data_IF_041313298030
#
_entry.id   IF_041313298030
#
_cell.length_a   1.000
_cell.length_b   1.000
_cell.length_c   1.000
_cell.angle_alpha   90.00
_cell.angle_beta   90.00
_cell.angle_gamma   90.00
#
_symmetry.space_group_name_H-M   'P 1'
#
loop_
_entity.id
_entity.type
_entity.pdbx_description
1 polymer ?
#
# COMPACT_ATOMS: atom_id res chain seq x y z
N UNK A 1 -0.67 0.04 -6.44
CA UNK A 1 -1.57 0.73 -5.66
C UNK A 1 -0.98 1.14 -4.61
N UNK A 2 -0.33 0.61 -3.75
CA UNK A 2 0.68 1.18 -2.80
C UNK A 2 0.91 3.00 -3.06
N UNK A 3 1.66 3.37 -4.10
CA UNK A 3 2.22 4.76 -4.51
C UNK A 3 0.48 5.64 -4.99
N UNK A 4 -0.47 4.83 -5.28
CA UNK A 4 -1.62 5.65 -5.25
C UNK A 4 -2.35 6.38 -4.15
N UNK A 5 -2.66 5.07 -2.76
CA UNK A 5 -2.88 5.75 -1.68
C UNK A 5 -2.43 6.33 -1.37
N UNK A 6 -0.94 6.38 -1.14
CA UNK A 6 0.53 7.30 -0.52
C UNK A 6 0.11 8.79 -0.94
N UNK A 7 0.41 9.06 -2.45
CA UNK A 7 -0.17 10.07 -2.98
C UNK A 7 -1.39 11.16 -3.08
N UNK A 8 -2.24 10.25 -2.79
CA UNK A 8 -3.63 10.71 -2.69
C UNK A 8 -3.71 11.09 -1.19
N UNK A 9 -3.27 10.75 0.14
CA UNK A 9 -3.04 11.27 0.98
C UNK A 9 -1.78 12.41 1.45
N UNK A 10 -0.53 12.35 0.60
CA UNK A 10 -0.24 13.94 0.47
C UNK A 10 -0.93 14.96 0.63
N UNK A 11 -1.93 14.97 -0.07
CA UNK A 11 -2.81 16.09 -0.12
C UNK A 11 -3.89 16.82 1.10
N UNK A 12 -4.05 14.98 1.65
CA UNK A 12 -4.85 15.79 2.56
C UNK A 12 -4.13 15.75 3.87
N UNK A 13 -2.66 15.44 4.43
CA UNK A 13 -1.89 15.92 5.11
C UNK A 13 -1.32 17.34 4.72
N UNK A 14 -1.56 17.87 3.79
CA UNK A 14 -1.32 19.17 3.64
C UNK A 14 -2.33 20.42 4.29
N UNK A 15 -3.28 19.82 3.24
CA UNK A 15 -4.74 20.44 3.95
C UNK A 15 -5.05 20.65 5.64
N UNK A 16 -4.68 19.24 6.15
CA UNK A 16 -4.45 19.24 7.90
C UNK A 16 -3.52 19.72 8.69
N UNK A 17 -2.73 20.14 7.96
CA UNK A 17 -1.12 20.81 8.00
C UNK A 17 -1.52 22.50 8.26
N UNK A 18 -2.47 22.82 7.27
CA UNK A 18 -3.13 24.20 6.64
C UNK A 18 -4.17 24.60 7.72
N UNK A 19 -4.70 23.72 8.42
CA UNK A 19 -5.86 24.06 9.40
C UNK A 19 -7.04 23.94 8.47
N UNK A 20 -7.72 23.58 7.73
CA UNK A 20 -8.57 23.46 6.59
C UNK A 20 -8.92 22.02 6.81
N UNK A 21 -10.03 21.89 7.85
CA UNK A 21 -10.30 20.56 8.03
C UNK A 21 -12.18 20.29 7.04
N UNK A 22 -12.66 21.53 6.90
CA UNK A 22 -13.65 21.09 5.33
C UNK A 22 -12.73 20.46 4.29
N UNK A 23 -11.50 20.90 3.44
CA UNK A 23 -11.18 20.60 2.44
C UNK A 23 -10.21 19.37 2.24
N UNK A 24 -9.69 19.04 3.26
CA UNK A 24 -9.69 17.83 4.37
C UNK A 24 -10.39 16.57 3.80
N UNK A 25 -11.17 16.92 4.45
CA UNK A 25 -12.45 15.96 4.87
C UNK A 25 -12.84 15.51 3.36
N UNK A 26 -12.96 16.94 2.13
CA UNK A 26 -13.53 16.36 0.83
C UNK A 26 -12.39 15.56 0.03
N UNK A 27 -11.16 16.06 0.87
CA UNK A 27 -9.71 15.33 0.03
C UNK A 27 -9.62 14.07 0.01
N UNK A 28 -9.75 13.45 1.41
CA UNK A 28 -10.74 11.78 2.12
C UNK A 28 -11.90 11.40 1.29
N UNK A 29 -12.61 12.18 1.26
CA UNK A 29 -13.82 11.36 0.41
C UNK A 29 -13.29 11.30 -1.42
N UNK A 30 -13.15 12.12 -1.90
CA UNK A 30 -11.99 12.29 -3.16
C UNK A 30 -10.99 10.80 -3.25
N UNK A 31 -10.43 10.97 -2.52
CA UNK A 31 -9.58 9.55 -2.46
C UNK A 31 -9.91 8.17 -2.30
N UNK A 32 -10.95 8.31 -1.31
CA UNK A 32 -11.71 6.89 -0.94
C UNK A 32 -12.70 6.49 -2.49
N UNK A 33 -13.54 7.39 -3.06
CA UNK A 33 -14.10 7.43 -4.54
C UNK A 33 -12.90 7.04 -5.34
N UNK A 34 -11.19 8.04 -5.65
CA UNK A 34 -10.96 7.46 -6.38
C UNK A 34 -9.86 6.21 -6.20
N UNK A 35 -9.99 5.72 -4.60
CA UNK A 35 -9.38 4.55 -4.53
C UNK A 35 -10.37 3.10 -4.85
N UNK A 36 -11.24 3.52 -4.89
CA UNK A 36 -12.73 2.33 -5.67
C UNK A 36 -12.68 2.23 -6.79
N UNK A 37 -12.77 3.48 -7.33
CA UNK A 37 -12.70 3.41 -8.84
C UNK A 37 -11.53 2.31 -9.47
N UNK A 38 -9.90 2.79 -8.92
CA UNK A 38 -8.85 2.43 -9.52
C UNK A 38 -9.00 0.67 -8.77
N UNK A 39 -9.60 0.45 -7.69
CA UNK A 39 -9.95 -0.61 -7.44
C UNK A 39 -10.45 -1.70 -7.95
N UNK A 40 -11.53 -1.15 -8.79
CA UNK A 40 -12.63 -1.86 -9.40
C UNK A 40 -12.04 -2.11 -10.55
N UNK A 41 -11.60 -1.14 -11.21
CA UNK A 41 -10.35 -1.30 -12.85
C UNK A 41 -9.70 -2.27 -12.70
N UNK A 42 -8.78 -2.20 -11.51
CA UNK A 42 -7.40 -2.97 -11.52
C UNK A 42 -8.20 -4.75 -11.18
N UNK A 43 -9.07 -4.65 -10.55
CA UNK A 43 -9.34 -6.09 -9.90
C UNK A 43 -10.40 -6.58 -11.61
N UNK A 44 -10.75 -5.67 -12.49
CA UNK A 44 -11.50 -6.57 -13.37
C UNK A 44 -10.22 -6.62 -14.71
N UNK A 45 -9.47 -6.18 -14.76
CA UNK A 45 -8.26 -6.14 -15.37
C UNK A 45 -7.35 -7.22 -15.23
N UNK A 46 -7.00 -7.16 -13.52
CA UNK A 46 -6.46 -8.75 -13.12
C UNK A 46 -7.52 -10.14 -13.90
N UNK A 47 -8.69 -9.95 -13.18
CA UNK A 47 -9.44 -11.02 -13.23
C UNK A 47 -9.54 -11.65 -14.87
N UNK A 48 -9.68 -10.33 -15.75
CA UNK A 48 -9.86 -11.01 -16.84
C UNK A 48 -8.50 -11.51 -17.47
N UNK A 49 -7.12 -10.47 -17.53
CA UNK A 49 -5.65 -10.85 -18.34
C UNK A 49 -4.57 -11.73 -17.25
N UNK A 50 -5.61 -12.36 -15.72
CA UNK A 50 -4.49 -12.95 -15.62
C UNK A 50 -4.32 -14.25 -16.43
N UNK A 51 -5.38 -15.28 -16.84
CA UNK A 51 -4.74 -16.31 -17.56
C UNK A 51 -3.94 -16.48 -18.75
N UNK A 52 -4.05 -15.44 -19.62
CA UNK A 52 -3.16 -15.07 -20.45
C UNK A 52 -1.80 -14.89 -20.25
N UNK A 53 -1.64 -13.95 -18.82
CA UNK A 53 -0.35 -13.85 -18.04
C UNK A 53 0.45 -14.82 -17.56
N UNK A 54 -0.55 -15.65 -16.82
CA UNK A 54 -0.17 -17.21 -16.64
C UNK A 54 0.83 -18.04 -18.20
N UNK A 55 -0.28 -18.06 -18.93
CA UNK A 55 0.25 -18.88 -20.40
C UNK A 55 1.80 -17.62 -20.68
N UNK A 56 1.30 -16.74 -20.77
CA UNK A 56 2.88 -15.71 -21.20
C UNK A 56 3.59 -16.35 -20.34
N UNK A 57 3.87 -16.32 -19.07
CA UNK A 57 5.08 -16.81 -18.15
C UNK A 57 5.40 -18.20 -18.30
N UNK A 58 4.89 -19.16 -18.90
CA UNK A 58 4.76 -20.55 -19.37
C UNK A 58 4.95 -21.40 -18.13
N UNK A 59 4.01 -20.94 -17.31
CA UNK A 59 3.70 -21.48 -15.71
C UNK A 59 3.19 -23.07 -16.53
N UNK A 60 4.01 -23.89 -15.61
CA UNK A 60 3.79 -25.26 -15.44
C UNK A 60 3.08 -25.89 -15.41
N UNK A 61 1.98 -26.54 -15.92
CA UNK A 61 0.91 -27.64 -16.46
C UNK A 61 0.45 -27.65 -14.38
N UNK A 62 1.33 -28.60 -14.20
CA UNK A 62 1.88 -29.00 -12.83
C UNK A 62 0.87 -28.67 -11.79
N UNK A 63 1.18 -26.94 -11.61
CA UNK A 63 1.00 -25.70 -10.47
C UNK A 63 -0.05 -24.93 -10.77
N UNK A 64 -0.09 -25.04 -12.78
CA UNK A 64 -1.40 -24.11 -13.21
C UNK A 64 -2.45 -23.44 -12.73
N UNK A 65 -3.40 -25.07 -11.93
CA UNK A 65 -4.47 -24.71 -11.28
C UNK A 65 -4.79 -23.79 -10.40
N UNK A 66 -3.61 -24.44 -9.40
CA UNK A 66 -3.26 -23.91 -8.25
C UNK A 66 -2.84 -22.53 -8.31
N UNK A 67 -1.67 -22.00 -9.31
CA UNK A 67 -1.16 -20.44 -9.41
C UNK A 67 -2.53 -19.52 -9.61
N UNK A 68 -3.47 -20.50 -10.69
CA UNK A 68 -4.77 -19.21 -11.00
C UNK A 68 -5.48 -19.23 -9.82
N UNK A 69 -5.92 -20.21 -9.37
CA UNK A 69 -6.85 -20.05 -7.95
C UNK A 69 -6.37 -19.05 -6.65
N UNK A 70 -4.92 -19.02 -6.34
CA UNK A 70 -4.44 -18.25 -5.83
C UNK A 70 -4.31 -16.78 -5.83
N UNK A 71 -4.35 -16.87 -7.28
CA UNK A 71 -3.74 -15.27 -7.92
C UNK A 71 -5.55 -14.55 -7.68
N UNK A 72 -5.89 -15.97 -8.40
CA UNK A 72 -7.62 -15.15 -8.56
C UNK A 72 -8.30 -14.67 -7.20
N UNK A 73 -7.97 -15.17 -6.22
CA UNK A 73 -8.21 -15.40 -4.29
C UNK A 73 -7.96 -13.56 -4.58
N UNK A 74 -6.65 -13.74 -5.01
CA UNK A 74 -5.77 -12.11 -4.29
C UNK A 74 -6.47 -11.33 -5.09
N UNK A 75 -6.77 -11.66 -6.36
CA UNK A 75 -7.36 -10.07 -7.21
C UNK A 75 -8.88 -9.97 -6.48
N UNK A 76 -9.58 -11.04 -6.02
CA UNK A 76 -11.36 -10.32 -5.70
C UNK A 76 -10.63 -9.36 -4.25
N UNK A 77 -9.79 -9.71 -3.81
CA UNK A 77 -9.47 -9.14 -2.04
C UNK A 77 -8.60 -7.94 -2.54
N UNK A 78 -8.21 -7.31 -3.70
CA UNK A 78 -7.65 -6.26 -3.64
C UNK A 78 -8.21 -5.20 -2.76
N UNK A 79 -9.39 -4.70 -2.91
CA UNK A 79 -10.73 -4.52 -2.38
C UNK A 79 -9.59 -4.09 -0.71
N UNK A 80 -9.77 -5.25 0.25
CA UNK A 80 -9.14 -5.36 1.04
C UNK A 80 -8.13 -4.71 1.40
N UNK A 81 -6.91 -5.14 0.69
CA UNK A 81 -5.40 -4.13 0.71
C UNK A 81 -5.84 -2.62 0.49
N UNK A 82 -6.60 -2.54 -0.38
CA UNK A 82 -6.68 -0.95 -0.91
C UNK A 82 -7.24 -0.34 0.26
N UNK A 83 -8.04 -1.12 0.89
CA UNK A 83 -9.12 -0.28 2.10
C UNK A 83 -8.22 0.02 2.91
N UNK A 84 -7.45 -0.84 3.52
CA UNK A 84 -6.36 -0.97 4.54
C UNK A 84 -5.44 0.33 4.44
N UNK A 85 -4.38 0.11 3.23
CA UNK A 85 -3.77 0.72 2.93
C UNK A 85 -3.98 2.40 2.71
N UNK A 86 -5.34 2.29 2.69
CA UNK A 86 -5.74 4.10 2.24
C UNK A 86 -6.14 4.63 3.53
N UNK A 87 -6.80 3.63 4.46
CA UNK A 87 -7.19 4.45 5.72
C UNK A 87 -5.93 4.33 6.78
N UNK A 88 -5.22 3.41 6.63
CA UNK A 88 -3.63 3.71 7.32
C UNK A 88 -2.65 4.50 6.93
N UNK A 89 -2.68 5.18 5.68
CA UNK A 89 -2.30 6.09 5.12
C UNK A 89 -2.99 7.90 5.21
N UNK A 90 -4.31 7.40 5.83
CA UNK A 90 -5.07 8.87 5.89
C UNK A 90 -4.52 9.26 7.53
N UNK A 91 -4.31 7.59 8.24
CA UNK A 91 -4.13 7.77 9.43
C UNK A 91 -2.88 8.83 9.88
N UNK A 92 -1.82 8.13 8.96
CA UNK A 92 -0.43 9.15 8.87
C UNK A 92 -0.43 10.05 8.63
N UNK A 93 -1.37 10.51 7.49
CA UNK A 93 -1.30 11.63 6.86
C UNK A 93 -1.96 12.79 8.38
N UNK A 94 -2.44 12.20 9.22
CA UNK A 94 -2.93 13.11 10.46
C UNK A 94 -1.75 12.86 11.69
N UNK A 95 -0.56 12.49 11.48
CA UNK A 95 0.00 12.03 12.48
C UNK A 95 -0.02 11.23 13.25
N UNK A 96 -0.93 10.27 12.93
CA UNK A 96 -1.22 8.75 13.79
C UNK A 96 -0.74 8.14 13.41
N UNK A 97 0.54 7.33 13.41
CA UNK A 97 1.29 6.16 13.23
C UNK A 97 1.13 5.01 13.61
N UNK A 98 0.83 4.95 14.86
CA UNK A 98 0.90 4.11 15.87
C UNK A 98 -0.52 2.88 16.06
N UNK A 99 -1.60 3.71 15.89
CA UNK A 99 -2.50 2.59 15.41
C UNK A 99 -2.38 2.07 14.22
N UNK A 100 -2.39 2.21 12.71
CA UNK A 100 -2.11 1.47 11.89
C UNK A 100 -1.02 0.71 11.79
N UNK A 101 -0.15 0.85 12.73
CA UNK A 101 0.86 -0.02 12.83
C UNK A 101 0.37 -1.72 13.97
N UNK A 102 -0.51 -1.23 14.84
CA UNK A 102 -1.09 -2.01 15.83
C UNK A 102 -1.85 -2.75 14.98
N UNK A 103 -2.96 -2.22 13.99
CA UNK A 103 -3.21 -3.27 13.16
C UNK A 103 -2.60 -4.00 11.94
N UNK A 104 -1.60 -3.31 11.86
CA UNK A 104 -0.73 -4.17 10.53
C UNK A 104 -0.35 -5.25 11.59
N UNK A 105 0.31 -5.12 12.85
CA UNK A 105 0.85 -6.33 13.77
C UNK A 105 -0.50 -7.26 14.11
N UNK A 106 -1.82 -7.04 13.88
CA UNK A 106 -2.92 -7.87 14.67
C UNK A 106 -2.99 -8.56 13.56
N UNK A 107 -2.86 -8.01 12.18
CA UNK A 107 -3.46 -8.98 10.72
C UNK A 107 -1.98 -9.95 10.52
N UNK A 108 -0.68 -9.64 10.60
CA UNK A 108 0.04 -10.44 10.67
C UNK A 108 0.02 -11.70 11.61
N UNK A 109 -0.17 -11.39 12.90
CA UNK A 109 -0.50 -12.63 13.63
C UNK A 109 -1.78 -13.16 12.83
N UNK A 110 -2.61 -12.84 12.50
CA UNK A 110 -4.18 -13.37 12.29
C UNK A 110 -3.92 -13.85 11.14
N UNK A 111 -3.28 -13.60 10.38
CA UNK A 111 -2.49 -14.33 8.90
C UNK A 111 -1.92 -15.56 9.18
N UNK A 112 -0.64 -15.73 10.13
CA UNK A 112 -0.18 -16.54 10.51
C UNK A 112 -1.13 -17.97 11.03
N UNK A 113 -2.02 -17.23 11.97
CA UNK A 113 -3.18 -18.15 12.49
C UNK A 113 -3.88 -19.04 11.36
N UNK A 114 -4.41 -17.93 10.66
CA UNK A 114 -5.40 -18.29 9.88
C UNK A 114 -4.80 -18.98 8.35
N UNK A 115 -3.63 -18.91 8.01
CA UNK A 115 -2.65 -20.22 7.38
C UNK A 115 -2.41 -21.09 7.70
N UNK A 116 -2.02 -21.53 9.21
CA UNK A 116 -2.12 -23.18 9.73
C UNK A 116 -3.43 -23.66 9.42
N UNK A 117 -4.49 -22.55 9.82
CA UNK A 117 -5.82 -23.20 9.95
C UNK A 117 -6.51 -24.24 8.72
N UNK A 118 -6.35 -22.81 7.71
CA UNK A 118 -6.53 -23.53 5.97
C UNK A 118 -5.58 -24.34 5.37
N UNK A 119 -4.44 -24.01 5.62
CA UNK A 119 -3.60 -25.02 5.33
C UNK A 119 -3.12 -26.57 5.86
N UNK A 120 -3.19 -26.46 6.82
CA UNK A 120 -3.09 -27.64 7.55
C UNK A 120 -4.35 -28.78 8.02
N UNK A 121 -5.43 -27.80 8.41
CA UNK A 121 -6.45 -28.12 9.16
C UNK A 121 -7.37 -28.24 8.27
N UNK A 122 -7.48 -27.66 7.39
CA UNK A 122 -8.88 -27.64 6.12
C UNK A 122 -7.63 -27.89 4.83
N UNK A 123 -6.54 -28.31 4.69
CA UNK A 123 -6.00 -29.03 3.38
C UNK A 123 -6.16 -28.11 2.15
N UNK A 124 -6.70 -26.74 2.06
CA UNK A 124 -6.89 -26.06 1.24
C UNK A 124 -5.45 -25.31 0.10
N UNK A 125 -4.65 -25.72 0.96
CA UNK A 125 -3.35 -25.81 0.18
C UNK A 125 -2.86 -24.13 -0.36
N UNK A 126 -2.48 -23.75 -1.55
CA UNK A 126 -2.23 -21.98 -1.83
C UNK A 126 -3.48 -21.45 -1.93
N UNK A 127 -4.74 -21.73 -2.08
CA UNK A 127 -6.04 -21.27 -1.84
C UNK A 127 -6.22 -20.46 -0.62
N UNK A 128 -5.98 -21.32 0.28
CA UNK A 128 -5.80 -21.15 2.03
C UNK A 128 -5.00 -20.07 2.26
N UNK A 129 -4.04 -19.56 1.77
CA UNK A 129 -2.65 -18.56 1.95
C UNK A 129 -3.53 -17.58 1.25
N UNK A 130 -4.04 -17.55 0.43
CA UNK A 130 -4.55 -16.59 -0.53
C UNK A 130 -5.92 -15.90 0.16
N UNK A 131 -7.08 -16.64 0.80
CA UNK A 131 -8.00 -16.31 2.08
C UNK A 131 -7.52 -15.89 3.33
N UNK A 132 -6.13 -16.67 4.14
CA UNK A 132 -5.72 -15.88 4.75
C UNK A 132 -5.47 -14.34 4.85
N UNK A 133 -4.91 -14.27 3.53
CA UNK A 133 -4.09 -13.13 3.27
C UNK A 133 -5.25 -11.88 3.09
N UNK A 134 -6.24 -12.11 2.47
CA UNK A 134 -7.23 -11.30 1.59
C UNK A 134 -8.21 -10.99 3.61
N UNK A 135 -8.48 -12.21 4.18
CA UNK A 135 -9.62 -12.07 5.08
C UNK A 135 -8.97 -11.15 5.77
N UNK A 136 -7.38 -11.10 6.61
CA UNK A 136 -6.66 -10.43 7.64
C UNK A 136 -6.28 -8.94 7.46
N UNK A 137 -5.91 -8.93 5.86
CA UNK A 137 -6.21 -7.42 5.62
C UNK A 137 -7.62 -6.92 5.76
N UNK A 138 -8.54 -7.23 5.39
CA UNK A 138 -9.61 -7.21 5.37
C UNK A 138 -10.18 -6.67 7.11
N UNK A 139 -9.88 -7.76 8.07
CA UNK A 139 -10.06 -6.86 8.77
C UNK A 139 -9.30 -6.18 9.73
N UNK A 140 -8.25 -6.08 9.27
CA UNK A 140 -7.36 -4.57 9.44
C UNK A 140 -8.19 -3.57 8.94
N UNK A 141 -8.72 -3.22 7.85
CA UNK A 141 -9.14 -2.04 7.41
C UNK A 141 -10.26 -2.04 7.98
N UNK A 142 -10.94 -2.81 7.95
CA UNK A 142 -12.21 -2.98 9.12
C UNK A 142 -11.72 -2.51 10.34
N UNK A 143 -11.10 -2.51 11.34
CA UNK A 143 -10.46 -1.76 12.43
C UNK A 143 -10.27 -0.76 11.82
N UNK A 144 -9.64 -0.07 11.24
CA UNK A 144 -9.01 1.20 10.70
C UNK A 144 -10.00 2.19 10.76
N UNK A 145 -11.32 1.88 9.89
CA UNK A 145 -12.94 2.48 10.06
C UNK A 145 -13.04 2.42 10.98
N UNK A 146 -13.35 1.29 11.43
CA UNK A 146 -14.26 1.87 13.11
C UNK A 146 -13.08 2.62 13.75
N UNK A 147 -11.93 2.38 14.14
CA UNK A 147 -11.04 3.39 14.75
C UNK A 147 -11.46 5.22 14.41
N UNK A 148 -11.39 5.26 13.03
CA UNK A 148 -11.58 6.15 12.33
C UNK A 148 -13.09 7.08 12.66
N UNK A 149 -14.05 6.16 12.50
CA UNK A 149 -15.41 6.08 12.72
C UNK A 149 -15.91 6.91 14.62
N UNK A 150 -15.22 6.17 15.44
CA UNK A 150 -15.12 6.09 16.73
C UNK A 150 -14.62 7.30 17.58
N UNK A 151 -13.14 7.44 17.03
CA UNK A 151 -12.02 8.23 17.57
C UNK A 151 -11.66 9.58 17.08
N UNK A 152 -11.82 9.54 15.36
CA UNK A 152 -10.91 10.96 15.23
C UNK A 152 -12.54 11.41 14.49
N UNK A 153 -13.57 12.37 15.53
CA UNK A 153 -14.42 13.18 14.91
C UNK A 153 -14.33 14.29 13.48
N UNK A 154 -12.82 14.99 13.74
CA UNK A 154 -12.21 15.45 12.24
C UNK A 154 -12.49 14.91 10.98
N UNK A 155 -12.78 13.47 10.66
CA UNK A 155 -12.80 12.66 9.81
C UNK A 155 -14.61 12.17 9.66
N UNK A 156 -15.37 12.63 10.02
CA UNK A 156 -16.42 12.25 9.87
C UNK A 156 -16.85 13.05 8.43
N UNK A 157 -16.46 12.45 7.66
CA UNK A 157 -17.39 12.21 6.40
C UNK A 157 -18.85 12.31 6.54
N UNK A 158 -19.13 13.46 5.38
CA UNK A 158 -20.15 13.98 5.22
C UNK A 158 -20.73 13.54 3.69
N UNK A 159 -21.86 13.17 3.26
CA UNK A 159 -22.03 12.97 1.72
C UNK A 159 -21.60 13.75 1.13
N UNK A 160 -21.39 15.09 1.23
CA UNK A 160 -21.17 16.19 0.25
C UNK A 160 -19.76 15.83 0.15
N UNK A 161 -18.49 15.33 0.88
CA UNK A 161 -17.89 15.01 0.97
C UNK A 161 -16.95 14.04 -0.18
N UNK A 162 -17.75 13.46 -0.62
CA UNK A 162 -17.89 12.13 -1.47
C UNK A 162 -17.71 12.84 -3.04
N UNK A 163 -18.08 14.02 -3.18
CA UNK A 163 -18.49 14.96 -4.59
C UNK A 163 -17.24 14.94 -5.27
N UNK A 164 -16.76 14.57 -6.21
CA UNK A 164 -15.65 14.89 -7.01
C UNK A 164 -15.22 15.89 -7.14
N UNK A 165 -14.65 16.93 -7.30
CA UNK A 165 -13.93 18.01 -7.61
C UNK A 165 -13.17 17.93 -8.55
N UNK A 166 -13.03 18.38 -9.42
CA UNK A 166 -12.21 18.05 -10.63
C UNK A 166 -10.33 19.07 -10.24
N UNK A 167 -10.90 19.75 -9.62
CA UNK A 167 -9.63 20.36 -9.39
C UNK A 167 -8.98 19.41 -8.23
N UNK A 168 -9.65 18.85 -7.02
CA UNK A 168 -9.21 18.04 -5.67
C UNK A 168 -8.40 16.65 -6.65
N UNK A 169 -8.95 16.20 -7.99
CA UNK A 169 -9.26 14.72 -8.77
C UNK A 169 -7.45 15.01 -9.39
N UNK A 170 -7.96 16.29 -10.23
CA UNK A 170 -6.54 16.38 -10.37
C UNK A 170 -5.14 16.82 -9.97
N UNK A 171 -5.44 17.17 -8.56
CA UNK A 171 -4.16 17.12 -7.52
C UNK A 171 -3.77 16.10 -7.44
N UNK A 172 -4.85 15.15 -7.06
CA UNK A 172 -4.74 13.96 -6.03
C UNK A 172 -3.42 12.84 -7.56
N UNK A 173 -4.22 13.38 -8.38
CA UNK A 173 -3.91 12.12 -9.65
C UNK A 173 -2.72 12.89 -10.28
N UNK A 174 -2.11 13.98 -10.00
CA UNK A 174 -0.94 14.24 -10.04
C UNK A 174 -0.14 13.94 -9.75
N UNK A 175 -0.10 13.97 -8.26
CA UNK A 175 0.84 13.22 -7.01
C UNK A 175 0.51 11.79 -7.00
N UNK A 176 -0.32 10.95 -7.41
CA UNK A 176 -0.32 9.88 -7.27
C UNK A 176 0.16 8.99 -8.59
N UNK A 177 -0.14 9.18 -9.51
CA UNK A 177 0.52 8.92 -10.61
C UNK A 177 1.97 8.98 -10.43
N UNK A 178 2.70 9.51 -10.50
CA UNK A 178 4.53 9.71 -10.23
C UNK A 178 4.37 8.94 -8.98
N UNK A 179 4.21 8.80 -8.26
CA UNK A 179 4.50 7.85 -7.36
C UNK A 179 4.00 6.45 -7.58
N UNK A 180 2.93 6.45 -8.25
CA UNK A 180 2.45 4.85 -8.45
C UNK A 180 3.95 4.77 -9.87
N UNK A 181 3.95 5.33 -10.48
CA UNK A 181 4.85 4.89 -11.69
C UNK A 181 6.15 4.19 -10.93
N UNK A 182 7.02 5.31 -9.66
CA UNK A 182 8.05 5.02 -9.27
C UNK A 182 7.97 3.77 -8.25
N UNK A 183 6.81 3.09 -7.91
CA UNK A 183 6.41 1.84 -7.83
C UNK A 183 6.33 0.70 -9.08
N UNK A 184 6.00 1.03 -9.47
CA UNK A 184 5.98 0.44 -11.23
C UNK A 184 7.51 0.11 -11.48
N UNK A 185 7.87 1.28 -12.09
CA UNK A 185 9.57 0.73 -12.64
C UNK A 185 10.57 0.09 -11.45
N UNK A 186 10.51 0.61 -10.63
CA UNK A 186 11.19 -0.25 -9.44
C UNK A 186 11.22 -1.89 -9.25
N UNK A 187 9.31 -2.19 -9.34
CA UNK A 187 9.53 -3.81 -9.52
C UNK A 187 9.95 -3.93 -11.01
N UNK A 188 9.14 -3.40 -11.93
CA UNK A 188 9.89 -3.52 -13.52
C UNK A 188 11.44 -4.08 -13.44
N UNK A 189 12.09 -2.89 -12.95
CA UNK A 189 13.48 -3.16 -12.64
C UNK A 189 14.27 -4.78 -12.07
N UNK A 190 13.51 -4.92 -11.01
CA UNK A 190 13.68 -5.84 -10.09
C UNK A 190 13.13 -7.33 -11.01
N UNK A 191 12.21 -7.31 -11.69
CA UNK A 191 12.20 -8.24 -12.63
C UNK A 191 12.94 -8.16 -13.79
N UNK A 192 13.78 -7.33 -14.12
CA UNK A 192 14.64 -7.43 -15.13
C UNK A 192 16.25 -8.04 -14.61
N UNK A 193 16.23 -7.60 -13.65
CA UNK A 193 17.41 -8.34 -12.63
C UNK A 193 17.50 -9.82 -12.73
N UNK A 194 16.15 -10.21 -12.06
CA UNK A 194 15.79 -11.73 -11.75
C UNK A 194 16.19 -12.26 -12.86
N UNK A 195 15.59 -11.38 -14.39
CA UNK A 195 15.64 -12.39 -15.18
C UNK A 195 17.02 -12.59 -15.89
N UNK A 196 18.28 -11.73 -15.88
CA UNK A 196 19.11 -11.43 -15.93
C UNK A 196 20.30 -12.66 -15.43
N UNK A 197 20.09 -12.72 -13.55
CA UNK A 197 20.25 -13.74 -12.85
C UNK A 197 19.70 -15.60 -13.37
N UNK A 198 18.75 -15.37 -13.73
CA UNK A 198 18.11 -16.95 -14.11
C UNK A 198 19.27 -17.42 -15.31
N UNK A 199 20.00 -16.55 -16.38
CA UNK A 199 20.77 -17.10 -17.30
C UNK A 199 21.75 -17.64 -16.37
N UNK A 200 22.29 -17.03 -15.42
CA UNK A 200 23.54 -17.36 -14.81
C UNK A 200 23.45 -18.82 -13.82
N UNK A 201 22.07 -19.19 -13.90
CA UNK A 201 22.11 -20.48 -12.86
C UNK A 201 21.74 -20.42 -11.30
N UNK A 202 21.01 -21.91 -11.02
CA UNK A 202 20.79 -21.82 -10.17
C UNK A 202 21.36 -21.19 -8.64
N UNK A 203 22.70 -21.70 -8.43
CA UNK A 203 23.67 -20.95 -7.89
C UNK A 203 23.61 -19.93 -7.76
N UNK A 204 23.89 -18.96 -8.74
CA UNK A 204 23.53 -17.79 -8.80
C UNK A 204 22.07 -16.81 -7.82
N UNK A 205 21.43 -17.33 -8.30
CA UNK A 205 19.66 -17.16 -8.11
C UNK A 205 19.55 -17.49 -6.71
N UNK A 206 20.14 -18.46 -5.93
CA UNK A 206 20.12 -18.63 -4.99
C UNK A 206 20.89 -17.75 -3.79
N UNK A 207 22.18 -17.31 -4.07
CA UNK A 207 23.22 -16.60 -3.63
C UNK A 207 22.56 -15.00 -3.69
N UNK A 208 21.75 -15.00 -4.66
CA UNK A 208 21.32 -12.75 -5.02
C UNK A 208 19.98 -13.07 -4.13
N UNK A 209 19.47 -14.37 -3.79
CA UNK A 209 17.92 -14.72 -3.05
C UNK A 209 17.80 -14.25 -2.09
N UNK A 210 19.55 -14.92 -1.27
CA UNK A 210 19.93 -14.55 0.27
C UNK A 210 20.46 -13.22 0.53
N UNK A 211 21.11 -12.73 -0.37
CA UNK A 211 21.35 -11.12 -0.33
C UNK A 211 20.70 -10.60 -0.46
N UNK A 212 19.66 -10.46 -1.53
CA UNK A 212 18.42 -9.28 -1.12
C UNK A 212 17.23 -9.61 0.18
N UNK A 213 17.59 -11.18 0.77
CA UNK A 213 16.89 -10.38 1.83
C UNK A 213 17.19 -9.79 2.99
N UNK A 214 18.54 -9.58 3.35
CA UNK A 214 19.22 -8.60 3.85
C UNK A 214 19.18 -7.52 3.59
N UNK A 215 19.52 -7.02 2.21
CA UNK A 215 19.40 -6.02 1.61
C UNK A 215 17.96 -5.59 2.22
N UNK A 216 16.79 -6.35 2.08
CA UNK A 216 15.37 -5.73 1.98
C UNK A 216 15.28 -5.58 3.43
N UNK A 217 15.87 -6.25 4.62
CA UNK A 217 15.78 -5.70 5.46
C UNK A 217 16.47 -3.87 6.24
N UNK A 218 17.52 -4.26 5.20
CA UNK A 218 18.38 -2.53 5.67
C UNK A 218 17.64 -1.13 4.57
N UNK A 219 16.92 -1.81 3.45
CA UNK A 219 16.27 -0.99 2.95
C UNK A 219 15.08 -0.37 3.33
N UNK A 220 14.10 -0.97 4.05
CA UNK A 220 13.04 -0.94 4.90
C UNK A 220 13.41 0.51 5.50
N UNK A 221 13.90 0.13 6.21
CA UNK A 221 14.08 1.71 7.17
C UNK A 221 14.34 2.89 6.15
N UNK A 222 15.34 3.46 4.85
CA UNK A 222 14.54 4.21 4.16
C UNK A 222 14.01 4.46 3.52
N UNK A 223 13.32 3.46 3.41
CA UNK A 223 11.61 3.70 2.21
C UNK A 223 11.05 3.81 3.88
N UNK A 224 10.74 3.74 5.01
CA UNK A 224 9.78 4.21 5.74
C UNK A 224 10.33 5.36 6.67
N UNK A 225 11.52 5.89 5.92
CA UNK A 225 12.11 7.40 6.65
C UNK A 225 11.31 8.19 4.84
N UNK A 226 11.60 7.96 3.83
CA UNK A 226 11.17 8.26 3.06
C UNK A 226 9.40 8.77 2.95
N UNK A 227 9.01 7.81 3.36
CA UNK A 227 7.61 8.27 3.85
C UNK A 227 7.07 8.80 4.77
N UNK A 228 8.07 9.17 5.92
CA UNK A 228 7.71 10.01 6.89
C UNK A 228 7.83 11.40 6.67
N UNK A 229 9.24 11.72 5.63
CA UNK A 229 9.24 12.67 5.46
C UNK A 229 8.51 13.51 3.93
N UNK A 230 8.15 12.44 3.05
CA UNK A 230 6.52 13.05 3.09
C UNK A 230 5.74 13.75 3.36
N UNK A 231 4.85 12.74 4.57
CA UNK A 231 4.11 13.24 5.28
C UNK A 231 5.08 14.74 6.17
N UNK A 232 5.72 14.46 6.89
CA UNK A 232 6.51 15.38 7.37
C UNK A 232 6.02 17.38 6.68
N UNK A 233 6.86 16.63 5.53
CA UNK A 233 6.77 17.91 4.20
C UNK A 233 5.40 18.24 4.02
N UNK A 234 4.79 17.36 3.96
CA UNK A 234 3.64 17.93 3.22
C UNK A 234 2.35 18.84 4.26
N UNK A 235 2.61 18.08 5.65
CA UNK A 235 1.95 18.85 6.86
C UNK A 235 3.05 20.03 7.10
N UNK A 236 3.93 20.71 6.95
CA UNK A 236 4.80 21.52 7.37
C UNK A 236 4.29 22.61 6.18
N UNK A 237 4.39 22.21 5.26
CA UNK A 237 4.04 23.01 3.73
C UNK A 237 2.84 23.37 4.04
N UNK A 238 1.57 22.93 4.31
CA UNK A 238 0.64 22.94 4.74
C UNK A 238 0.28 24.39 5.53
N UNK A 239 1.15 23.96 6.74
CA UNK A 239 1.29 25.27 7.97
C UNK A 239 2.05 26.47 7.41
N UNK A 240 2.86 26.85 6.31
CA UNK A 240 3.70 27.66 5.81
C UNK A 240 5.22 27.28 6.55
N UNK A 241 5.22 26.55 7.29
CA UNK A 241 6.68 26.37 8.36
C UNK A 241 7.84 25.37 7.38
N UNK A 242 8.15 26.39 6.53
CA UNK A 242 9.55 25.91 5.11
C UNK A 242 10.62 25.89 6.04
N UNK A 243 10.54 26.67 7.49
CA UNK A 243 11.90 26.69 8.50
C UNK A 243 11.90 24.91 8.81
N UNK A 244 10.55 24.34 9.68
CA UNK A 244 10.48 22.69 10.01
C UNK A 244 10.81 22.22 8.98
N UNK A 245 10.87 22.42 7.46
CA UNK A 245 11.38 21.43 6.49
C UNK A 245 12.38 20.96 6.63
N UNK A 246 13.19 22.58 6.62
CA UNK A 246 14.52 22.45 6.64
C UNK A 246 15.36 21.66 7.51
N UNK A 247 14.60 21.81 8.36
CA UNK A 247 15.18 21.11 9.60
C UNK A 247 15.05 19.83 9.78
N UNK A 248 13.58 19.44 9.41
CA UNK A 248 13.08 17.64 9.26
C UNK A 248 13.99 17.07 8.39
N UNK A 249 14.27 17.59 7.14
CA UNK A 249 15.02 17.40 5.82
C UNK A 249 16.93 16.83 6.45
N UNK A 250 17.29 18.01 7.17
CA UNK A 250 18.93 17.67 7.68
C UNK A 250 18.82 16.68 8.80
N UNK A 251 17.57 16.73 9.50
CA UNK A 251 17.50 15.23 10.51
C UNK A 251 17.26 14.03 10.25
N UNK A 252 16.51 14.11 9.39
CA UNK A 252 16.21 12.53 8.27
C UNK A 252 17.52 12.43 7.41
N UNK A 253 18.60 13.16 6.85
CA UNK A 253 19.67 12.98 6.05
C UNK A 253 20.65 12.20 7.53
N UNK A 254 20.89 12.58 8.43
CA UNK A 254 21.69 12.50 9.67
C UNK A 254 21.17 11.08 9.60
N UNK A 255 19.84 10.73 10.44
CA UNK A 255 18.97 9.61 10.56
C UNK A 255 19.84 8.35 9.77
N UNK A 256 19.72 8.68 7.91
CA UNK A 256 20.07 8.11 7.36
C UNK A 256 21.51 7.65 6.82
N UNK A 257 22.01 8.67 7.15
CA UNK A 257 23.32 8.44 7.21
C UNK A 257 24.62 7.79 8.70
N UNK A 258 23.85 7.66 9.60
CA UNK A 258 24.27 6.87 10.92
C UNK A 258 23.29 5.45 10.75
N UNK A 259 22.29 4.97 10.26
CA UNK A 259 21.53 3.54 9.64
C UNK A 259 22.62 3.24 8.78
#
# INVERSE_FOLDING_TARGET
MLGLTAGFTVLTAQRYGAGDMKNMRRTVGSAAVLSLIVTIVMTLVSMLGMHGLLEFMHTPEDIFGDAYRYIMIICGGIFATVLYNLLASVLRALGNSQVPLYFLILSALLNVVLDLLFIIVFHWGAAGAAYATVISQGVSGVLCLVYIAKKMPELRLQKEDFRLSAHIVKMQVGIGIPMALQFSITAIGTMMVQSALNMLGSMAVAAFTAASKVEQIATQAYVALGTTMATYCAQNMGAGRIDRIRMGFRASTWMGVVY
#
